data_IF_637717819153
#
_entry.id   IF_637717819153
#
_cell.length_a   1.000
_cell.length_b   1.000
_cell.length_c   1.000
_cell.angle_alpha   90.00
_cell.angle_beta   90.00
_cell.angle_gamma   90.00
#
_symmetry.space_group_name_H-M   'P 1'
#
loop_
_entity.id
_entity.type
_entity.pdbx_description
1 polymer ?
#
# COMPACT_ATOMS: atom_id res chain seq x y z
N UNK A 1 15.87 3.47 -26.42
CA UNK A 1 15.65 3.22 -25.10
C UNK A 1 16.95 2.89 -24.36
N UNK A 2 17.81 3.37 -23.44
CA UNK A 2 18.57 2.72 -22.42
C UNK A 2 18.17 1.98 -21.55
N UNK A 3 18.61 1.21 -20.84
CA UNK A 3 18.15 0.68 -19.58
C UNK A 3 19.32 0.07 -18.58
N UNK A 4 19.38 0.84 -17.48
CA UNK A 4 20.05 0.90 -16.42
C UNK A 4 20.01 0.21 -14.88
N UNK A 5 20.11 -0.98 -14.34
CA UNK A 5 19.94 -1.49 -13.27
C UNK A 5 20.27 -1.02 -12.29
N UNK A 6 19.47 -0.42 -11.32
CA UNK A 6 19.63 0.24 -9.72
C UNK A 6 20.93 -0.04 -9.22
N UNK A 7 21.58 0.86 -8.83
CA UNK A 7 22.55 1.20 -7.46
C UNK A 7 22.67 1.84 -6.71
N UNK A 8 22.88 1.89 -5.26
CA UNK A 8 23.05 2.24 -4.26
C UNK A 8 23.41 3.87 -4.70
N UNK A 9 24.70 4.27 -5.37
CA UNK A 9 24.91 5.64 -5.88
C UNK A 9 24.05 6.11 -6.51
N UNK A 10 23.16 5.76 -7.28
CA UNK A 10 22.01 6.36 -7.90
C UNK A 10 20.47 6.67 -6.85
N UNK A 11 20.95 5.94 -5.67
CA UNK A 11 19.80 6.33 -4.63
C UNK A 11 18.63 7.67 -4.45
N UNK A 12 20.07 8.99 -4.57
CA UNK A 12 18.86 10.17 -4.57
C UNK A 12 18.54 10.59 -5.67
N UNK A 13 19.01 9.76 -7.29
CA UNK A 13 18.06 10.00 -8.71
C UNK A 13 16.69 9.51 -8.85
N UNK A 14 16.93 8.19 -8.42
CA UNK A 14 15.70 7.39 -8.03
C UNK A 14 14.79 8.22 -7.03
N UNK A 15 14.82 8.30 -5.97
CA UNK A 15 14.03 8.97 -4.67
C UNK A 15 13.35 10.30 -5.07
N UNK A 16 14.44 11.39 -6.25
CA UNK A 16 13.90 12.17 -6.84
C UNK A 16 13.11 12.55 -7.87
N UNK A 17 13.12 11.26 -8.83
CA UNK A 17 12.07 10.95 -9.72
C UNK A 17 10.95 10.19 -8.78
N UNK A 18 10.55 9.56 -8.20
CA UNK A 18 9.69 9.03 -7.49
C UNK A 18 8.81 9.99 -7.02
N UNK A 19 9.28 11.07 -6.39
CA UNK A 19 8.55 12.39 -5.68
C UNK A 19 8.24 12.77 -6.85
N UNK A 20 8.55 13.09 -7.91
CA UNK A 20 8.35 13.74 -9.18
C UNK A 20 6.99 13.14 -10.18
N UNK A 21 7.22 12.53 -10.12
CA UNK A 21 6.44 10.99 -11.05
C UNK A 21 4.84 11.38 -10.84
N UNK A 22 4.33 10.90 -11.66
CA UNK A 22 2.43 11.13 -11.56
C UNK A 22 2.34 10.15 -10.64
N UNK A 23 2.87 8.66 -10.70
CA UNK A 23 2.30 7.86 -9.90
C UNK A 23 3.18 7.05 -9.07
N UNK A 24 4.25 7.98 -8.33
CA UNK A 24 5.17 7.25 -7.66
C UNK A 24 4.55 7.59 -6.33
N UNK A 25 5.09 6.93 -4.86
CA UNK A 25 4.51 6.92 -3.62
C UNK A 25 5.74 6.88 -3.31
N UNK A 26 5.85 7.33 -1.72
CA UNK A 26 7.02 6.83 -0.61
C UNK A 26 7.42 5.45 -0.18
N UNK A 27 6.36 4.46 -0.52
CA UNK A 27 6.60 3.06 -0.71
C UNK A 27 7.57 2.48 -1.31
N UNK A 28 7.75 3.47 -2.87
CA UNK A 28 8.98 3.00 -3.86
C UNK A 28 10.20 4.08 -3.70
N UNK A 29 10.16 4.74 -2.95
CA UNK A 29 11.45 5.51 -2.39
C UNK A 29 12.38 4.70 -1.59
N UNK A 30 13.90 4.55 -2.09
CA UNK A 30 14.59 3.34 -1.86
C UNK A 30 14.85 3.59 0.06
N UNK A 31 14.61 4.66 0.40
CA UNK A 31 14.67 4.75 2.04
C UNK A 31 13.46 3.79 2.58
N UNK A 32 12.27 3.20 2.33
CA UNK A 32 10.93 2.94 2.20
C UNK A 32 11.95 1.35 1.47
N UNK A 33 11.96 0.97 0.92
CA UNK A 33 12.16 -0.26 -0.34
C UNK A 33 13.45 -0.92 0.58
N UNK A 34 14.58 -0.69 0.94
CA UNK A 34 15.48 -1.13 1.36
C UNK A 34 15.81 -1.20 3.07
N UNK A 35 14.56 -1.13 3.94
CA UNK A 35 14.35 -1.06 5.15
C UNK A 35 14.36 -2.90 5.13
N UNK A 36 14.45 -3.51 4.28
CA UNK A 36 13.79 -5.43 4.11
C UNK A 36 14.92 -5.81 2.53
N UNK A 37 15.87 -4.82 2.65
CA UNK A 37 16.80 -5.61 1.24
C UNK A 37 17.25 -6.60 1.59
N UNK A 38 17.76 -7.06 2.61
CA UNK A 38 18.45 -8.38 2.98
C UNK A 38 17.32 -9.76 2.70
N UNK A 39 16.44 -9.33 2.28
CA UNK A 39 15.19 -10.14 2.17
C UNK A 39 15.08 -10.83 0.55
N UNK A 40 15.96 -9.97 -0.28
CA UNK A 40 15.16 -9.53 -1.65
C UNK A 40 16.40 -9.32 -2.78
N UNK A 41 16.93 -9.86 -3.99
CA UNK A 41 17.67 -9.95 -4.88
C UNK A 41 17.35 -8.89 -5.44
N UNK A 42 17.45 -7.84 -5.43
CA UNK A 42 17.12 -6.35 -6.12
C UNK A 42 17.66 -6.76 -7.41
N UNK A 43 16.88 -6.14 -8.44
CA UNK A 43 17.22 -5.44 -9.75
C UNK A 43 16.33 -4.82 -10.38
N UNK A 44 16.06 -4.02 -9.63
CA UNK A 44 15.03 -2.81 -10.08
C UNK A 44 15.95 -2.11 -11.19
N UNK A 45 14.76 -1.41 -11.91
CA UNK A 45 15.39 -0.97 -13.12
C UNK A 45 15.32 0.51 -13.45
N UNK A 46 16.12 1.20 -14.02
CA UNK A 46 15.89 3.03 -14.76
C UNK A 46 15.76 2.68 -15.68
N UNK A 47 15.21 3.56 -16.63
CA UNK A 47 14.43 3.86 -17.94
C UNK A 47 15.08 5.26 -18.37
N UNK A 48 16.49 5.60 -19.56
CA UNK A 48 16.60 6.83 -19.79
C UNK A 48 16.20 6.73 -21.68
N UNK A 49 15.87 8.34 -21.21
CA UNK A 49 15.64 8.39 -23.12
C UNK A 49 16.32 9.70 -23.67
N UNK A 50 16.90 9.25 -24.21
CA UNK A 50 18.08 11.27 -24.61
C UNK A 50 18.64 11.71 -23.16
N UNK A 51 19.26 10.76 -22.67
CA UNK A 51 19.96 11.04 -21.23
C UNK A 51 19.53 11.50 -20.25
N UNK A 52 17.77 11.03 -20.16
CA UNK A 52 16.85 11.72 -19.06
C UNK A 52 16.14 10.57 -18.57
N UNK A 53 16.07 10.26 -16.89
CA UNK A 53 15.15 9.76 -16.70
C UNK A 53 13.74 9.22 -16.93
N UNK A 54 13.51 8.77 -16.97
CA UNK A 54 11.65 8.68 -17.85
C UNK A 54 10.64 7.62 -17.09
N UNK A 55 10.99 6.75 -16.60
CA UNK A 55 10.59 5.63 -15.73
C UNK A 55 11.29 4.74 -15.06
N UNK A 56 10.62 4.23 -13.51
CA UNK A 56 11.91 3.04 -12.92
C UNK A 56 10.58 1.83 -12.52
N UNK A 57 11.21 0.63 -12.49
CA UNK A 57 10.56 -0.30 -12.25
C UNK A 57 11.46 -1.15 -10.59
N UNK A 58 10.69 -0.93 -9.53
CA UNK A 58 11.42 -1.78 -8.32
C UNK A 58 11.27 -3.13 -8.66
N UNK A 59 12.17 -3.66 -8.53
CA UNK A 59 11.96 -5.09 -8.69
C UNK A 59 13.23 -6.22 -7.87
N UNK A 60 12.82 -7.32 -7.95
CA UNK A 60 13.58 -8.53 -7.27
C UNK A 60 13.56 -9.68 -8.30
N UNK A 61 14.63 -10.08 -7.94
CA UNK A 61 14.95 -11.05 -8.85
C UNK A 61 15.00 -12.81 -7.95
N UNK A 62 14.15 -13.60 -8.76
CA UNK A 62 13.93 -15.28 -7.67
C UNK A 62 14.62 -16.19 -8.45
N UNK A 63 16.01 -16.44 -8.42
CA UNK A 63 16.93 -17.31 -9.14
C UNK A 63 15.82 -18.67 -9.99
N UNK A 64 15.82 -19.18 -8.55
CA UNK A 64 15.51 -20.41 -8.54
C UNK A 64 13.62 -20.89 -8.82
N UNK A 65 12.89 -19.62 -9.45
CA UNK A 65 12.19 -19.64 -10.01
C UNK A 65 12.35 -18.83 -11.53
N UNK A 66 13.46 -18.49 -11.76
CA UNK A 66 14.15 -17.95 -12.99
C UNK A 66 12.38 -16.43 -13.08
N UNK A 67 12.05 -16.16 -12.16
CA UNK A 67 10.95 -15.26 -12.09
C UNK A 67 11.55 -13.77 -11.81
N UNK A 68 11.47 -12.72 -12.20
CA UNK A 68 11.42 -10.90 -12.12
C UNK A 68 9.79 -11.12 -11.30
N UNK A 69 9.82 -10.38 -10.39
CA UNK A 69 8.66 -9.87 -9.36
C UNK A 69 8.91 -8.56 -9.31
N UNK A 70 8.04 -7.37 -9.90
CA UNK A 70 7.50 -5.90 -9.31
C UNK A 70 7.59 -5.77 -8.32
N UNK A 71 8.78 -6.16 -7.27
CA UNK A 71 8.82 -6.13 -6.03
C UNK A 71 8.17 -7.21 -4.97
N UNK A 72 8.47 -8.13 -4.27
CA UNK A 72 7.58 -9.14 -3.51
C UNK A 72 7.40 -8.17 -2.16
N UNK A 73 8.38 -7.81 -1.76
CA UNK A 73 8.10 -7.13 0.27
C UNK A 73 7.11 -5.88 -0.33
N UNK A 74 6.60 -5.38 -1.37
CA UNK A 74 5.55 -4.07 -1.44
C UNK A 74 4.35 -5.17 -1.78
N UNK A 75 3.51 -3.48 -1.32
CA UNK A 75 2.19 -3.74 -1.56
C UNK A 75 1.76 -3.57 -2.96
N UNK A 76 2.23 -3.16 -4.24
CA UNK A 76 2.15 -2.76 -5.60
C UNK A 76 4.05 -2.48 -5.87
N UNK A 77 4.04 -2.21 -7.04
CA UNK A 77 5.67 -2.02 -7.24
C UNK A 77 5.87 -1.77 -9.01
N UNK A 78 4.20 -1.29 -9.48
CA UNK A 78 4.53 -1.58 -11.19
C UNK A 78 5.77 0.26 -11.61
N UNK A 79 5.41 -0.08 -12.71
CA UNK A 79 6.19 1.23 -13.38
C UNK A 79 5.74 2.47 -12.91
N UNK A 80 6.85 2.89 -12.39
CA UNK A 80 7.02 4.55 -11.83
C UNK A 80 7.18 5.52 -12.90
N UNK A 81 6.41 6.71 -13.51
CA UNK A 81 6.15 7.04 -14.85
C UNK A 81 5.91 8.46 -14.55
N UNK A 82 7.22 8.92 -15.65
CA UNK A 82 7.44 10.81 -15.39
C UNK A 82 6.16 11.00 -16.02
N UNK A 83 5.88 12.55 -15.66
CA UNK A 83 4.98 13.15 -16.58
C UNK A 83 4.67 13.45 -17.76
N UNK A 84 5.74 12.75 -18.69
CA UNK A 84 5.65 12.92 -20.05
C UNK A 84 5.59 11.60 -20.78
N UNK A 85 5.60 10.55 -19.74
CA UNK A 85 5.59 9.43 -20.80
C UNK A 85 3.65 9.21 -21.14
N UNK A 86 3.80 8.84 -21.99
CA UNK A 86 2.64 8.37 -23.27
C UNK A 86 2.80 6.81 -23.22
N UNK A 87 1.53 6.89 -24.08
CA UNK A 87 1.29 5.06 -23.82
C UNK A 87 2.32 4.15 -24.83
N UNK A 88 2.48 5.29 -26.13
CA UNK A 88 3.21 4.31 -26.79
C UNK A 88 4.76 4.28 -25.99
N UNK A 89 5.48 5.05 -25.52
CA UNK A 89 6.48 5.26 -24.63
C UNK A 89 6.00 3.84 -23.49
N UNK A 90 5.41 3.86 -22.87
CA UNK A 90 5.39 2.80 -21.93
C UNK A 90 5.27 1.52 -23.02
N UNK A 91 4.63 1.35 -23.74
CA UNK A 91 4.65 -0.02 -24.67
C UNK A 91 6.44 -0.33 -25.34
N UNK A 92 7.15 0.91 -25.81
CA UNK A 92 8.34 0.79 -25.89
C UNK A 92 9.59 0.16 -24.95
N UNK A 93 9.28 0.78 -23.39
CA UNK A 93 9.57 0.57 -22.27
C UNK A 93 9.19 -1.48 -21.89
N UNK A 94 7.81 -1.44 -21.81
CA UNK A 94 7.47 -3.02 -21.55
C UNK A 94 8.43 -3.89 -22.84
N UNK A 95 8.43 -3.39 -23.91
CA UNK A 95 9.22 -4.53 -25.06
C UNK A 95 10.47 -4.22 -24.40
N UNK A 96 11.46 -2.85 -24.52
CA UNK A 96 12.93 -3.40 -24.37
C UNK A 96 13.36 -3.92 -22.75
N UNK A 97 11.93 -3.77 -21.71
CA UNK A 97 12.19 -4.36 -20.28
C UNK A 97 11.86 -5.92 -20.44
N UNK A 98 11.54 -6.36 -21.39
CA UNK A 98 10.66 -7.94 -21.03
C UNK A 98 12.20 -8.75 -22.05
N UNK A 99 12.80 -7.90 -22.81
CA UNK A 99 14.10 -8.12 -23.95
C UNK A 99 15.21 -8.32 -22.66
N UNK A 100 14.93 -7.27 -22.03
CA UNK A 100 16.23 -6.93 -21.00
C UNK A 100 16.58 -8.42 -19.77
N UNK A 101 15.08 -8.41 -19.41
CA UNK A 101 14.92 -9.54 -18.59
C UNK A 101 15.58 -11.14 -18.71
N UNK A 102 15.24 -11.33 -19.77
CA UNK A 102 15.19 -12.09 -20.89
C UNK A 102 16.82 -12.49 -21.14
N UNK A 103 17.29 -11.47 -21.41
CA UNK A 103 18.65 -11.56 -21.73
C UNK A 103 19.72 -11.80 -20.94
N UNK A 104 19.42 -10.53 -20.11
CA UNK A 104 20.75 -10.16 -19.13
C UNK A 104 20.20 -11.51 -17.57
N UNK A 105 18.92 -11.58 -17.19
CA UNK A 105 18.98 -12.68 -16.47
C UNK A 105 18.36 -13.95 -16.18
N UNK A 106 17.96 -14.25 -17.74
CA UNK A 106 17.76 -15.61 -17.74
C UNK A 106 16.23 -15.67 -17.61
N UNK A 107 15.73 -14.70 -17.42
CA UNK A 107 14.33 -14.86 -16.79
C UNK A 107 13.38 -15.81 -17.80
N UNK A 108 12.31 -16.44 -17.22
CA UNK A 108 11.23 -17.21 -18.06
C UNK A 108 9.83 -16.16 -17.84
N UNK A 109 9.42 -15.71 -16.58
CA UNK A 109 8.16 -14.78 -16.21
C UNK A 109 8.38 -13.70 -15.63
N UNK A 110 7.72 -13.08 -15.78
CA UNK A 110 7.59 -11.72 -14.50
C UNK A 110 6.52 -11.50 -14.07
N UNK A 111 5.91 -11.61 -12.60
CA UNK A 111 4.67 -10.78 -11.75
C UNK A 111 5.33 -9.53 -11.71
N UNK A 112 4.27 -9.26 -12.72
CA UNK A 112 3.63 -7.13 -12.43
C UNK A 112 2.16 -7.16 -11.48
N UNK A 113 3.00 -5.99 -10.33
CA UNK A 113 1.75 -5.86 -9.74
C UNK A 113 1.59 -4.11 -9.74
N UNK A 114 0.47 -3.39 -10.48
CA UNK A 114 0.58 -2.23 -10.91
C UNK A 114 -0.02 -1.68 -9.96
N UNK A 115 0.29 -0.15 -10.06
CA UNK A 115 0.15 0.79 -8.85
C UNK A 115 -1.59 0.97 -9.27
N UNK A 116 -2.38 0.36 -7.39
CA UNK A 116 -3.41 0.86 -8.01
C UNK A 116 -3.80 2.74 -8.31
N UNK A 117 -5.03 2.78 -9.16
CA UNK A 117 -5.49 3.94 -9.79
C UNK A 117 -5.56 4.99 -8.76
N UNK A 118 -5.97 4.84 -7.80
CA UNK A 118 -6.23 5.86 -6.42
C UNK A 118 -5.34 6.38 -5.73
N UNK A 119 -3.73 5.44 -5.98
CA UNK A 119 -2.95 6.61 -5.40
C UNK A 119 -2.12 7.32 -6.76
N UNK A 120 -2.53 7.38 -7.91
CA UNK A 120 -1.62 8.14 -8.94
C UNK A 120 -2.71 9.31 -8.53
N UNK A 121 -1.47 10.61 -9.20
CA UNK A 121 -2.01 11.93 -8.85
C UNK A 121 -3.20 12.07 -10.25
N UNK A 122 -2.78 11.72 -11.71
CA UNK A 122 -3.80 11.80 -12.57
C UNK A 122 -3.69 9.95 -13.03
N UNK A 123 -4.69 10.07 -14.51
CA UNK A 123 -4.76 8.74 -15.22
C UNK A 123 -3.16 8.49 -15.34
N UNK A 124 -3.22 7.08 -15.28
CA UNK A 124 -1.47 6.15 -15.05
C UNK A 124 -1.79 4.96 -15.04
N UNK A 125 -2.55 4.16 -16.04
CA UNK A 125 -2.93 3.10 -16.44
C UNK A 125 -2.32 2.87 -17.30
N UNK A 126 -1.78 3.14 -18.41
CA UNK A 126 -0.80 2.70 -19.76
C UNK A 126 -0.06 1.43 -19.36
N UNK A 127 0.45 1.23 -18.34
CA UNK A 127 1.31 0.17 -18.25
C UNK A 127 -0.17 -1.46 -18.19
N UNK A 128 -1.38 -1.12 -17.84
CA UNK A 128 -1.97 -2.03 -17.89
C UNK A 128 -2.59 -2.74 -19.86
N UNK A 129 -2.29 -1.44 -20.11
CA UNK A 129 -2.44 -1.55 -21.67
C UNK A 129 -1.35 -2.39 -22.25
N UNK A 130 0.08 -1.63 -21.74
CA UNK A 130 1.27 -2.63 -22.26
C UNK A 130 1.32 -4.23 -21.79
N UNK A 131 0.89 -4.67 -20.55
CA UNK A 131 0.47 -5.58 -20.32
C UNK A 131 -0.50 -6.91 -20.90
N UNK A 132 -1.72 -5.81 -21.28
CA UNK A 132 -2.27 -6.62 -22.25
C UNK A 132 -1.89 -6.87 -23.99
N UNK A 133 -1.50 -5.41 -24.54
CA UNK A 133 -0.40 -6.00 -25.38
C UNK A 133 1.00 -7.18 -25.19
N UNK A 134 1.66 -7.12 -24.33
CA UNK A 134 2.32 -8.26 -24.47
C UNK A 134 1.25 -9.76 -23.78
N UNK A 135 0.66 -10.13 -23.87
CA UNK A 135 -0.28 -11.11 -23.58
C UNK A 135 0.18 -11.60 -22.09
N UNK A 136 0.20 -10.43 -20.93
CA UNK A 136 -0.04 -10.95 -19.77
C UNK A 136 -1.62 -11.55 -19.28
N UNK A 137 -1.65 -12.42 -18.16
CA UNK A 137 -2.47 -12.94 -17.88
C UNK A 137 -2.76 -12.39 -16.28
N UNK A 138 -3.82 -12.21 -16.07
CA UNK A 138 -4.48 -11.96 -14.57
C UNK A 138 -4.05 -13.25 -13.75
N UNK A 139 -3.34 -13.31 -12.66
CA UNK A 139 -2.46 -13.74 -12.16
C UNK A 139 -3.55 -13.56 -10.58
N UNK A 140 -3.16 -12.86 -9.52
CA UNK A 140 -4.38 -12.51 -8.94
C UNK A 140 -5.03 -11.54 -8.66
N UNK A 141 -6.05 -11.44 -7.87
CA UNK A 141 -6.85 -10.13 -7.56
C UNK A 141 -7.26 -10.16 -6.31
N UNK A 142 -6.90 -9.06 -5.49
CA UNK A 142 -7.32 -8.51 -4.23
C UNK A 142 -8.20 -7.29 -4.62
N UNK A 143 -9.65 -7.30 -3.33
CA UNK A 143 -10.31 -6.67 -2.81
C UNK A 143 -10.36 -5.39 -1.82
N UNK A 144 -10.09 -4.53 -2.44
CA UNK A 144 -9.49 -3.39 -1.37
C UNK A 144 -10.97 -2.85 -0.95
N UNK A 145 -11.21 -1.92 0.29
CA UNK A 145 -12.40 -1.64 0.34
C UNK A 145 -11.95 0.28 1.13
N UNK A 146 -12.54 1.28 -0.03
CA UNK A 146 -11.83 2.48 -0.35
C UNK A 146 -13.19 3.23 -0.13
N UNK A 147 -13.17 4.65 0.59
CA UNK A 147 -14.37 5.44 0.52
C UNK A 147 -13.69 6.80 0.22
N UNK A 148 -14.45 7.19 -0.57
CA UNK A 148 -14.53 8.07 -1.83
C UNK A 148 -14.68 8.91 -1.08
N UNK A 149 -13.87 10.54 -0.63
CA UNK A 149 -14.66 11.85 -0.02
C UNK A 149 -15.27 12.42 -0.38
N UNK A 150 -15.13 12.09 -1.89
CA UNK A 150 -15.88 13.08 -2.68
C UNK A 150 -17.03 13.00 -3.07
N UNK A 151 -17.72 11.67 -3.27
CA UNK A 151 -18.55 10.59 -3.06
C UNK A 151 -19.48 9.77 -1.95
N UNK A 152 -19.08 10.58 -1.04
CA UNK A 152 -19.21 9.60 0.56
C UNK A 152 -20.35 8.89 0.52
N UNK A 153 -20.83 7.73 0.54
CA UNK A 153 -21.93 6.79 0.92
C UNK A 153 -21.63 6.88 2.55
N UNK A 154 -23.42 6.58 3.27
CA UNK A 154 -23.58 6.94 4.44
C UNK A 154 -22.95 5.79 5.08
N UNK A 155 -22.67 5.73 6.40
CA UNK A 155 -22.51 4.77 7.27
C UNK A 155 -23.67 4.23 7.73
N UNK A 156 -23.60 2.87 7.66
CA UNK A 156 -24.60 1.70 8.67
C UNK A 156 -25.33 2.40 9.47
N UNK A 157 -26.17 2.41 9.94
CA UNK A 157 -27.31 2.57 11.03
C UNK A 157 -26.26 1.96 12.36
N UNK A 158 -26.16 0.64 12.43
CA UNK A 158 -25.01 0.51 13.30
C UNK A 158 -23.95 1.13 13.83
N UNK A 159 -22.89 1.60 12.76
CA UNK A 159 -21.61 1.99 13.21
C UNK A 159 -22.32 3.48 13.96
N UNK A 160 -23.29 4.18 13.43
CA UNK A 160 -23.75 5.34 14.07
C UNK A 160 -23.91 5.36 15.62
N UNK A 161 -24.44 4.36 15.88
CA UNK A 161 -25.16 3.94 17.23
C UNK A 161 -23.67 3.61 18.16
N UNK A 162 -22.49 3.13 17.63
CA UNK A 162 -21.91 2.53 18.33
C UNK A 162 -20.42 3.22 18.85
N UNK A 163 -20.56 4.64 17.50
CA UNK A 163 -19.66 5.96 17.54
C UNK A 163 -20.53 6.80 18.66
N UNK A 164 -21.27 6.62 18.72
CA UNK A 164 -22.05 7.26 20.08
C UNK A 164 -22.08 7.02 21.09
N UNK A 165 -22.08 5.40 21.65
CA UNK A 165 -22.06 4.86 22.70
C UNK A 165 -20.35 5.32 23.11
N UNK A 166 -19.40 5.06 21.90
CA UNK A 166 -18.08 5.15 22.21
C UNK A 166 -17.76 6.87 23.10
N UNK A 167 -18.40 8.10 22.57
CA UNK A 167 -18.68 9.07 22.80
C UNK A 167 -18.85 9.51 24.03
N UNK A 168 -20.27 8.51 24.54
CA UNK A 168 -20.69 8.60 25.84
C UNK A 168 -19.76 7.92 26.52
N UNK A 169 -19.53 7.00 26.47
CA UNK A 169 -18.48 6.55 27.39
C UNK A 169 -16.80 6.89 27.22
N UNK A 170 -16.56 8.46 26.83
CA UNK A 170 -15.42 9.32 27.48
C UNK A 170 -14.75 8.70 26.10
N UNK A 171 -14.55 8.05 25.01
CA UNK A 171 -13.34 7.35 24.56
C UNK A 171 -13.30 9.29 23.62
N UNK A 172 -11.59 9.11 23.77
CA UNK A 172 -11.26 10.37 23.43
C UNK A 172 -10.23 9.60 22.22
N UNK A 173 -9.82 10.40 21.00
CA UNK A 173 -9.04 10.35 19.50
C UNK A 173 -7.82 11.45 19.63
N UNK A 174 -6.81 10.61 19.19
CA UNK A 174 -5.60 11.36 19.36
C UNK A 174 -4.47 10.95 18.14
N UNK A 175 -3.62 11.42 17.63
CA UNK A 175 -2.24 10.80 17.26
C UNK A 175 -1.36 10.77 18.35
N UNK A 176 -0.61 9.58 18.79
CA UNK A 176 -0.02 8.77 20.00
C UNK A 176 1.55 8.49 19.31
N UNK A 177 2.43 8.85 19.92
CA UNK A 177 3.77 8.27 19.97
C UNK A 177 3.97 7.01 20.51
N UNK A 178 2.81 6.45 21.19
CA UNK A 178 3.20 4.95 21.81
C UNK A 178 2.93 3.85 20.66
N UNK A 179 3.82 3.71 19.83
CA UNK A 179 3.87 2.72 19.01
C UNK A 179 3.74 1.27 19.62
N UNK A 180 4.75 1.23 20.95
CA UNK A 180 4.97 -0.26 21.40
C UNK A 180 4.00 -0.79 21.97
N UNK A 181 2.83 0.31 22.65
CA UNK A 181 1.76 -0.16 23.58
C UNK A 181 0.52 -0.87 22.49
N UNK A 182 0.65 0.06 21.19
CA UNK A 182 -0.32 -0.51 20.39
C UNK A 182 -0.05 -1.73 19.28
N UNK A 183 1.43 -1.81 19.20
CA UNK A 183 1.77 -3.06 18.54
C UNK A 183 1.38 -4.39 19.51
N UNK A 184 1.67 -3.89 20.82
CA UNK A 184 1.13 -5.22 21.65
C UNK A 184 -0.23 -5.56 21.22
N UNK A 185 -0.99 -4.38 21.21
CA UNK A 185 -2.04 -4.67 21.14
C UNK A 185 -3.08 -5.07 19.49
N UNK A 186 -2.26 -5.08 18.49
CA UNK A 186 -1.79 -5.45 17.39
C UNK A 186 -1.08 -7.27 17.06
N UNK A 187 -0.33 -7.60 18.11
CA UNK A 187 0.64 -8.63 18.14
C UNK A 187 -1.14 -9.69 18.80
N UNK A 188 -1.15 -9.03 19.96
CA UNK A 188 -2.84 -9.86 20.88
C UNK A 188 -3.61 -10.48 19.60
N UNK A 189 -4.26 -9.34 18.89
CA UNK A 189 -5.28 -9.38 17.92
C UNK A 189 -5.03 -10.77 16.58
N UNK A 190 -3.74 -10.37 16.61
CA UNK A 190 -3.28 -11.06 14.91
C UNK A 190 -2.84 -12.70 15.72
N UNK A 191 -2.02 -13.01 16.69
CA UNK A 191 -2.31 -14.44 17.20
C UNK A 191 -3.12 -15.38 17.87
N UNK A 192 -4.60 -14.02 18.49
CA UNK A 192 -5.42 -15.13 18.62
C UNK A 192 -6.61 -15.32 17.35
N UNK A 193 -6.43 -14.32 16.43
CA UNK A 193 -7.50 -14.50 15.35
C UNK A 193 -7.13 -15.29 14.53
N UNK A 194 -5.59 -15.70 13.98
CA UNK A 194 -5.27 -15.97 12.71
C UNK A 194 -3.91 -16.25 13.00
N UNK A 195 -3.47 -16.71 14.56
CA UNK A 195 -1.69 -17.35 15.04
C UNK A 195 -1.15 -16.80 13.84
N UNK A 196 -1.14 -15.34 13.62
CA UNK A 196 0.47 -15.07 12.78
C UNK A 196 0.54 -13.72 13.53
N UNK A 197 1.94 -13.29 12.92
CA UNK A 197 2.89 -12.45 13.36
C UNK A 197 2.22 -11.13 12.55
N UNK A 198 2.64 -9.73 13.18
CA UNK A 198 2.54 -8.44 11.89
C UNK A 198 3.67 -8.62 10.56
N UNK A 199 3.34 -8.45 9.65
CA UNK A 199 4.52 -8.27 8.28
C UNK A 199 5.49 -7.64 8.98
N UNK A 200 5.89 -6.53 9.62
CA UNK A 200 6.36 -5.68 10.06
C UNK A 200 7.17 -6.55 11.65
N UNK A 201 8.30 -6.05 12.26
CA UNK A 201 8.87 -6.16 13.45
C UNK A 201 8.08 -4.64 14.00
N UNK A 202 7.92 -4.79 15.59
CA UNK A 202 7.71 -2.90 15.92
C UNK A 202 9.40 -2.25 15.26
N UNK A 203 10.32 -2.46 15.63
CA UNK A 203 11.76 -1.72 15.12
C UNK A 203 11.78 -1.22 13.31
N UNK A 204 11.15 -2.20 12.77
CA UNK A 204 11.07 -1.96 11.54
C UNK A 204 10.26 -0.86 11.21
N UNK A 205 8.95 -1.29 11.91
CA UNK A 205 8.05 0.19 12.02
C UNK A 205 8.39 1.51 12.64
N UNK A 206 9.08 0.97 13.66
CA UNK A 206 9.81 2.56 14.27
C UNK A 206 10.82 3.07 13.33
N UNK A 207 11.86 2.28 12.15
CA UNK A 207 12.58 2.48 11.72
C UNK A 207 11.78 3.60 10.24
N UNK A 208 10.42 3.18 10.10
CA UNK A 208 10.11 3.39 9.03
C UNK A 208 9.31 4.76 9.35
N UNK A 209 8.68 4.62 10.28
CA UNK A 209 8.21 5.80 10.80
C UNK A 209 9.30 7.08 11.10
N UNK A 210 10.57 6.78 11.57
CA UNK A 210 11.35 7.67 11.87
C UNK A 210 12.03 7.88 10.50
N UNK A 211 12.11 7.53 9.23
CA UNK A 211 12.41 7.87 7.72
C UNK A 211 10.96 8.49 7.34
N UNK A 212 10.19 8.58 7.50
CA UNK A 212 8.45 8.77 7.22
C UNK A 212 8.04 9.58 8.13
N UNK A 213 8.41 10.34 8.60
CA UNK A 213 7.48 10.85 10.05
C UNK A 213 6.62 11.99 9.65
N UNK A 214 6.39 12.43 8.08
CA UNK A 214 4.95 12.98 7.65
C UNK A 214 3.95 12.55 7.34
N UNK A 215 4.56 11.03 6.78
CA UNK A 215 3.62 10.00 6.34
C UNK A 215 3.05 9.45 6.73
N UNK A 216 3.51 8.32 8.26
CA UNK A 216 3.55 7.39 8.83
C UNK A 216 3.06 7.85 10.23
N UNK A 217 1.84 7.67 10.42
CA UNK A 217 1.32 8.31 11.58
C UNK A 217 0.64 7.02 12.68
N UNK A 218 0.32 6.97 13.84
CA UNK A 218 -0.10 6.17 14.72
C UNK A 218 -1.44 6.89 15.26
N UNK A 219 -2.80 7.06 15.11
CA UNK A 219 -3.79 7.44 16.30
C UNK A 219 -4.37 6.38 16.66
N UNK A 220 -4.51 6.80 17.90
CA UNK A 220 -4.95 5.87 18.75
C UNK A 220 -6.42 6.32 19.38
N UNK A 221 -7.48 5.59 19.82
CA UNK A 221 -8.74 5.62 20.87
C UNK A 221 -8.26 5.33 22.21
N UNK A 222 -8.27 6.19 22.86
CA UNK A 222 -8.44 6.08 24.76
C UNK A 222 -9.70 5.93 25.35
N UNK A 223 -9.32 5.06 26.49
CA UNK A 223 -10.88 5.42 27.48
C UNK A 223 -10.42 6.52 28.12
N UNK A 224 -11.55 6.94 29.27
CA UNK A 224 -11.26 7.48 29.93
C UNK A 224 -10.53 8.01 31.16
N UNK A 225 -9.37 6.65 31.37
CA UNK A 225 -8.61 6.94 32.59
C UNK A 225 -7.11 6.25 31.39
N UNK A 226 -7.36 6.81 30.47
CA UNK A 226 -6.19 6.88 29.18
C UNK A 226 -5.97 5.45 29.28
N UNK A 227 -6.01 4.63 29.04
CA UNK A 227 -5.72 3.36 28.52
C UNK A 227 -5.61 3.07 26.77
N UNK A 228 -5.03 3.10 26.16
CA UNK A 228 -4.88 2.99 24.64
C UNK A 228 -5.97 1.57 24.67
N UNK A 229 -7.24 2.01 24.04
CA UNK A 229 -8.41 0.66 23.56
C UNK A 229 -7.97 0.20 21.85
N UNK A 230 -7.67 1.12 21.15
CA UNK A 230 -7.57 1.00 19.51
C UNK A 230 -6.74 1.45 19.05
N UNK A 231 -6.23 1.58 18.19
CA UNK A 231 -5.48 2.41 17.18
C UNK A 231 -5.13 1.63 15.68
N UNK A 232 -4.68 2.76 14.87
CA UNK A 232 -4.35 2.07 13.10
C UNK A 232 -3.29 3.13 13.38
N UNK A 233 -2.48 2.44 12.26
CA UNK A 233 -1.12 3.09 11.66
C UNK A 233 -1.37 3.05 10.00
N UNK A 234 -1.41 4.57 10.09
CA UNK A 234 -1.90 5.23 8.41
C UNK A 234 -0.44 5.67 7.49
N UNK A 235 -0.92 5.36 6.68
CA UNK A 235 0.25 5.77 5.36
C UNK A 235 -0.40 6.97 4.71
N UNK A 236 -0.07 7.94 4.90
CA UNK A 236 -0.48 9.24 4.20
C UNK A 236 -0.10 9.91 3.17
N UNK A 237 -0.78 9.68 1.75
CA UNK A 237 -0.37 9.87 0.83
C UNK A 237 -0.75 11.81 0.71
N UNK A 238 -0.73 12.32 -1.10
CA UNK A 238 -1.12 13.64 -1.39
C UNK A 238 -2.62 13.85 -1.04
N UNK A 239 -3.24 13.07 -1.64
CA UNK A 239 -4.83 12.62 -1.99
C UNK A 239 -5.29 11.95 -1.28
N UNK A 240 -4.93 10.60 -1.06
CA UNK A 240 -5.21 9.36 0.09
C UNK A 240 -4.20 8.82 1.38
N UNK A 241 -5.10 8.67 1.95
CA UNK A 241 -5.04 7.66 3.21
C UNK A 241 -4.99 6.27 3.39
N UNK A 242 -4.09 5.72 3.57
CA UNK A 242 -3.97 4.48 3.69
C UNK A 242 -3.76 3.68 5.09
N UNK A 243 -4.90 2.98 5.39
CA UNK A 243 -4.80 2.32 6.99
C UNK A 243 -3.98 0.64 6.81
N UNK A 244 -2.67 0.55 6.82
CA UNK A 244 -1.84 -0.12 7.05
C UNK A 244 -1.87 -1.35 8.02
N UNK A 245 -2.07 -0.78 9.14
CA UNK A 245 -2.92 -1.71 10.53
C UNK A 245 -3.87 -1.33 11.27
N UNK A 246 -4.71 -1.93 12.10
CA UNK A 246 -5.61 -1.69 12.54
C UNK A 246 -6.20 -2.80 13.80
N UNK A 247 -5.85 -2.20 14.83
CA UNK A 247 -6.01 -3.43 16.07
C UNK A 247 -6.98 -2.55 16.90
N UNK A 248 -7.86 -3.08 17.81
CA UNK A 248 -8.57 -3.07 19.14
C UNK A 248 -8.66 -4.29 19.91
N UNK A 249 -8.14 -3.41 21.25
CA UNK A 249 -8.51 -4.64 22.66
C UNK A 249 -9.73 -5.15 22.70
N UNK A 250 -10.13 -6.32 23.51
CA UNK A 250 -11.35 -6.34 23.99
C UNK A 250 -12.32 -5.44 24.20
N UNK A 251 -11.85 -5.03 25.20
CA UNK A 251 -12.54 -3.80 25.66
C UNK A 251 -12.89 -2.41 24.88
N UNK A 252 -11.91 -2.53 24.56
CA UNK A 252 -11.63 -1.41 22.49
C UNK A 252 -12.69 -1.80 21.87
N UNK A 253 -13.35 -3.27 21.74
CA UNK A 253 -14.37 -3.84 20.39
C UNK A 253 -15.36 -3.26 21.75
N UNK A 254 -15.63 -4.03 22.50
CA UNK A 254 -16.88 -3.44 23.39
C UNK A 254 -17.72 -2.10 23.32
N UNK A 255 -16.35 -1.18 23.55
CA UNK A 255 -16.93 0.41 23.72
C UNK A 255 -16.68 0.93 22.41
N UNK A 256 -16.88 0.32 21.20
CA UNK A 256 -16.96 1.05 19.43
C UNK A 256 -15.77 1.81 19.28
N UNK A 257 -14.44 1.26 19.99
CA UNK A 257 -13.23 2.72 19.70
C UNK A 257 -12.83 2.74 18.68
N UNK A 258 -12.62 1.26 17.63
CA UNK A 258 -12.33 1.26 16.21
C UNK A 258 -13.17 2.62 14.99
N UNK A 259 -14.61 2.33 15.61
CA UNK A 259 -15.72 3.08 15.00
C UNK A 259 -15.46 4.49 15.46
N UNK A 260 -15.30 5.26 16.41
CA UNK A 260 -15.03 6.34 16.79
C UNK A 260 -13.84 6.54 16.36
N UNK A 261 -12.53 6.19 16.11
CA UNK A 261 -11.64 6.56 15.40
C UNK A 261 -11.86 6.72 14.09
N UNK A 262 -11.88 5.57 13.76
CA UNK A 262 -12.45 5.89 11.90
C UNK A 262 -13.46 6.63 11.46
N UNK A 263 -15.02 6.83 12.12
CA UNK A 263 -15.33 8.12 11.96
C UNK A 263 -14.87 9.38 12.38
N UNK A 264 -13.74 9.19 13.09
CA UNK A 264 -13.09 10.67 13.01
C UNK A 264 -11.85 11.01 11.97
N UNK A 265 -11.09 9.98 12.12
CA UNK A 265 -10.37 10.03 10.58
C UNK A 265 -10.83 10.54 9.18
N UNK A 266 -12.46 9.96 9.00
CA UNK A 266 -12.76 10.18 8.11
C UNK A 266 -14.06 11.50 7.97
N UNK A 267 -14.29 12.13 8.76
CA UNK A 267 -14.88 13.41 9.22
C UNK A 267 -14.19 14.52 9.64
N UNK A 268 -13.05 14.17 10.03
CA UNK A 268 -11.95 15.56 10.68
C UNK A 268 -11.02 15.55 10.18
N UNK A 269 -10.25 14.08 10.75
CA UNK A 269 -8.48 14.17 10.57
C UNK A 269 -8.24 14.26 8.70
N UNK A 270 -9.27 13.97 7.88
CA UNK A 270 -8.41 13.49 6.57
C UNK A 270 -9.71 13.60 6.03
N UNK A 271 -10.68 14.59 6.53
CA UNK A 271 -12.26 14.75 5.53
C UNK A 271 -11.62 15.77 3.94
N UNK A 272 -10.50 16.41 3.94
CA UNK A 272 -9.86 16.89 2.67
C UNK A 272 -8.80 16.17 1.61
N UNK A 273 -9.02 14.67 1.51
CA UNK A 273 -8.25 13.92 1.16
C UNK A 273 -9.56 13.50 -0.06
N UNK A 274 -8.97 12.74 -0.95
CA UNK A 274 -10.18 12.34 -2.10
C UNK A 274 -10.07 11.12 -0.86
N UNK A 275 -9.08 9.80 -1.25
CA UNK A 275 -9.55 8.68 -0.97
C UNK A 275 -8.83 8.19 0.89
N UNK A 276 -9.84 7.29 1.54
CA UNK A 276 -9.43 6.44 2.50
C UNK A 276 -9.60 5.30 2.34
N UNK A 277 -8.34 4.40 2.31
CA UNK A 277 -8.13 3.09 1.73
C UNK A 277 -7.87 1.98 3.25
N UNK A 278 -9.00 1.22 3.04
CA UNK A 278 -8.79 0.26 4.17
C UNK A 278 -8.20 -0.75 3.99
N UNK A 279 -7.69 -0.89 2.32
CA UNK A 279 -6.61 -2.27 2.05
C UNK A 279 -7.88 -3.05 1.84
N UNK A 280 -7.05 -4.62 1.26
CA UNK A 280 -7.54 -5.93 0.75
C UNK A 280 -7.93 -6.42 2.19
N UNK A 281 -9.17 -7.33 1.70
CA UNK A 281 -9.89 -8.02 2.61
C UNK A 281 -9.98 -9.77 2.24
N UNK A 282 -8.92 -10.25 1.33
CA UNK A 282 -8.62 -11.53 0.83
C UNK A 282 -7.52 -12.06 1.25
N UNK A 283 -7.61 -13.28 1.17
CA UNK A 283 -7.05 -14.62 1.68
C UNK A 283 -6.52 -15.84 0.19
N UNK A 284 -5.05 -16.25 0.43
CA UNK A 284 -4.97 -17.00 -0.86
C UNK A 284 -4.31 -16.86 -2.12
N UNK A 285 -3.95 -15.52 -1.96
CA UNK A 285 -3.82 -14.90 -3.57
C UNK A 285 -5.51 -14.28 -4.23
N UNK A 286 -5.91 -14.22 -3.45
CA UNK A 286 -7.06 -13.31 -3.68
C UNK A 286 -8.35 -14.41 -3.64
N UNK A 287 -8.53 -16.02 -3.76
CA UNK A 287 -9.26 -16.94 -4.02
C UNK A 287 -10.22 -16.87 -3.06
N UNK A 288 -9.84 -16.48 -1.55
CA UNK A 288 -11.12 -16.82 -0.57
C UNK A 288 -11.02 -15.04 0.37
N UNK A 289 -12.62 -14.94 0.08
CA UNK A 289 -12.78 -13.71 0.42
C UNK A 289 -13.46 -13.46 2.07
N UNK A 290 -12.54 -12.72 3.05
CA UNK A 290 -12.90 -12.58 3.99
C UNK A 290 -13.85 -11.45 4.28
N UNK A 291 -15.26 -11.92 4.25
CA UNK A 291 -16.35 -11.35 4.67
C UNK A 291 -16.51 -10.64 5.86
N UNK A 292 -16.56 -11.00 6.47
CA UNK A 292 -16.19 -10.76 7.75
C UNK A 292 -15.64 -9.29 7.95
N UNK A 293 -14.37 -9.19 7.35
CA UNK A 293 -13.64 -7.74 7.48
C UNK A 293 -14.25 -7.16 6.21
N UNK A 294 -14.74 -7.22 5.26
CA UNK A 294 -15.48 -6.60 4.00
C UNK A 294 -16.36 -5.86 4.44
N UNK A 295 -17.60 -6.40 5.60
CA UNK A 295 -18.81 -6.34 5.93
C UNK A 295 -18.17 -4.91 7.04
N UNK A 296 -17.03 -4.97 7.84
CA UNK A 296 -16.89 -4.23 8.51
C UNK A 296 -16.51 -2.90 8.01
N UNK A 297 -15.31 -3.15 7.07
CA UNK A 297 -15.35 -2.11 6.34
C UNK A 297 -15.93 -1.18 5.72
N UNK A 298 -16.82 -1.96 4.38
CA UNK A 298 -17.99 -1.10 4.06
C UNK A 298 -19.25 -0.86 4.76
N UNK A 299 -19.39 -1.06 5.81
CA UNK A 299 -20.15 -0.56 6.91
C UNK A 299 -19.38 0.98 7.19
N UNK A 300 -18.53 1.38 6.85
CA UNK A 300 -18.07 2.89 6.87
C UNK A 300 -18.68 3.30 5.81
N UNK A 301 -18.66 3.12 4.55
CA UNK A 301 -19.69 3.36 3.28
C UNK A 301 -18.45 2.82 2.03
N UNK A 302 -17.34 2.61 2.68
CA UNK A 302 -16.38 2.10 1.55
C UNK A 302 -16.77 1.10 0.09
N UNK A 303 -16.22 1.31 -0.37
CA UNK A 303 -16.47 0.41 -1.91
C UNK A 303 -15.48 -0.05 -2.43
N UNK A 304 -15.27 -1.17 -3.17
CA UNK A 304 -14.08 -2.03 -3.89
C UNK A 304 -13.68 -1.51 -5.04
N UNK A 305 -12.12 -1.16 -4.13
CA UNK A 305 -10.77 -0.83 -5.56
C UNK A 305 -10.28 -2.31 -5.51
N UNK A 306 -9.66 -2.34 -6.97
CA UNK A 306 -9.02 -4.27 -7.22
C UNK A 306 -7.59 -3.76 -6.63
N UNK A 307 -6.88 -4.54 -6.25
CA UNK A 307 -5.38 -4.62 -6.61
C UNK A 307 -5.08 -5.78 -7.33
N UNK A 308 -4.94 -6.11 -9.00
CA UNK A 308 -4.52 -7.11 -9.49
C UNK A 308 -2.57 -7.48 -9.75
N UNK A 309 -2.65 -8.71 -9.71
CA UNK A 309 -1.05 -8.75 -10.37
C UNK A 309 -1.08 -9.92 -11.82
N UNK A 310 -0.81 -9.41 -12.50
CA UNK A 310 -0.28 -10.03 -13.70
C UNK A 310 1.15 -10.97 -13.71
N UNK A 311 0.79 -11.75 -14.96
CA UNK A 311 1.74 -13.09 -14.86
C UNK A 311 2.42 -12.50 -16.51
N UNK A 312 3.49 -11.94 -17.40
CA UNK A 312 4.27 -12.29 -18.36
C UNK A 312 5.01 -13.33 -18.93
N UNK A 313 4.87 -14.03 -19.43
CA UNK A 313 5.72 -15.32 -19.88
C UNK A 313 6.53 -14.37 -20.77
N UNK A 314 8.27 -14.81 -20.75
CA UNK A 314 9.37 -13.95 -21.22
C UNK A 314 9.81 -14.33 -22.61
#
# INVERSE_FOLDING_TARGET
MQIVRYTSERQAEWDAFVRSSRNGTFLLERAYMDYHAHRFTDCSLMFFREGRLVALLPANWVETEHTVYSHQGLTYGGLVMGNELTTIRVMDIFTAMTEWMRTQLGAVRMVYKPIPYIYSLCPSEEDLYALFRQGAVLHTRAIASVVDMTHRLPMRKGRKSTIRQAQTQGVTIRESADLPVFWQILQQVLHDKYQALPVHSLEEMQLLQSRFPEQIHLYAAYSSDGQMLAGTIVYEFPHLVHAQYIASSPEGKAQGAVDALYAWLISARYADKRYLDFGTSVEQGGHVLNEGLLRQKEAFGARAVVYDSYLINL
#
